data_IF_627199891708
#
_entry.id   IF_627199891708
#
_cell.length_a   1.000
_cell.length_b   1.000
_cell.length_c   1.000
_cell.angle_alpha   90.00
_cell.angle_beta   90.00
_cell.angle_gamma   90.00
#
_symmetry.space_group_name_H-M   'P 1'
#
loop_
_entity.id
_entity.type
_entity.pdbx_description
1 polymer ?
#
# COMPACT_ATOMS: atom_id res chain seq x y z
N UNK A 1 -5.08 21.72 9.22
CA UNK A 1 -5.63 20.39 9.28
C UNK A 1 -5.65 19.35 10.58
N UNK A 2 -6.64 18.85 11.56
CA UNK A 2 -6.25 18.67 12.45
C UNK A 2 -5.47 17.20 12.35
N UNK A 3 -4.37 17.12 13.40
CA UNK A 3 -3.34 16.17 13.22
C UNK A 3 -4.15 15.23 13.87
N UNK A 4 -4.15 14.11 13.49
CA UNK A 4 -4.30 12.58 13.59
C UNK A 4 -3.38 11.59 13.94
N UNK A 5 -3.26 11.70 15.12
CA UNK A 5 -1.65 11.07 15.31
C UNK A 5 -1.87 9.46 15.72
N UNK A 6 -0.62 8.82 14.31
CA UNK A 6 -1.00 7.60 13.97
C UNK A 6 -0.06 6.66 14.76
N UNK A 7 -0.66 5.23 15.00
CA UNK A 7 -0.35 4.20 16.42
C UNK A 7 1.35 4.10 15.70
N UNK A 8 1.37 3.86 14.40
CA UNK A 8 2.56 2.98 13.25
C UNK A 8 3.45 4.38 13.50
N UNK A 9 3.20 5.41 13.92
CA UNK A 9 4.28 6.70 13.94
C UNK A 9 5.59 5.99 15.03
N UNK A 10 5.24 5.36 16.37
CA UNK A 10 6.49 5.19 17.22
C UNK A 10 6.70 3.77 17.14
N UNK A 11 6.08 3.02 16.10
CA UNK A 11 6.48 1.42 15.49
C UNK A 11 7.77 1.97 14.65
N UNK A 12 7.38 3.03 13.99
CA UNK A 12 8.22 3.53 12.71
C UNK A 12 9.70 4.40 13.43
N UNK A 13 9.34 4.81 14.53
CA UNK A 13 10.67 6.12 14.88
C UNK A 13 11.25 4.59 16.09
N UNK A 14 11.20 3.33 16.16
CA UNK A 14 11.33 2.76 16.80
C UNK A 14 12.50 2.04 15.90
N UNK A 15 11.86 1.81 14.72
CA UNK A 15 12.74 0.61 13.68
C UNK A 15 13.78 1.41 12.83
N UNK A 16 13.49 2.59 12.57
CA UNK A 16 14.62 3.50 11.85
C UNK A 16 16.03 3.06 13.06
N UNK A 17 16.14 2.84 14.45
CA UNK A 17 16.96 2.96 15.40
C UNK A 17 17.61 1.42 15.29
N UNK A 18 17.19 0.30 14.58
CA UNK A 18 17.38 -1.01 13.96
C UNK A 18 17.87 -1.08 12.63
N UNK A 19 17.17 -0.64 12.09
CA UNK A 19 17.21 -0.77 10.78
C UNK A 19 17.92 0.43 9.71
N UNK A 20 18.72 -0.16 8.63
CA UNK A 20 19.01 1.49 7.69
C UNK A 20 18.38 1.60 6.98
N UNK A 21 17.21 1.07 6.73
CA UNK A 21 16.15 1.60 5.97
C UNK A 21 14.83 1.39 6.97
N UNK A 22 13.75 1.79 6.58
CA UNK A 22 12.06 1.78 6.35
C UNK A 22 11.60 1.80 5.31
N UNK A 23 10.85 0.97 5.28
CA UNK A 23 9.58 0.95 3.88
C UNK A 23 8.22 1.02 4.99
N UNK A 24 7.22 2.39 4.23
CA UNK A 24 6.24 2.45 4.08
C UNK A 24 5.30 1.88 3.23
N UNK A 25 4.82 1.00 3.12
CA UNK A 25 3.56 0.56 2.03
C UNK A 25 2.44 0.85 2.44
N UNK A 26 1.27 0.60 1.59
CA UNK A 26 -0.34 0.51 1.83
C UNK A 26 -1.62 1.21 0.68
N UNK A 27 -2.23 1.65 0.73
CA UNK A 27 -3.27 1.69 -0.54
C UNK A 27 -2.90 3.62 -0.68
N UNK A 28 -3.09 3.59 -1.49
CA UNK A 28 -3.09 5.27 -1.69
C UNK A 28 -4.19 5.98 -1.04
N UNK A 29 -3.39 7.64 -0.51
CA UNK A 29 -4.19 8.25 0.64
C UNK A 29 -4.39 7.59 1.79
N UNK A 30 -4.02 6.63 2.24
CA UNK A 30 -3.73 6.28 3.35
C UNK A 30 -3.05 7.06 4.63
N UNK A 31 -2.28 7.94 4.03
CA UNK A 31 -1.27 9.31 4.64
C UNK A 31 0.19 8.78 5.10
N UNK A 32 0.50 7.77 3.96
CA UNK A 32 2.03 7.47 4.10
C UNK A 32 3.47 8.46 4.30
N UNK A 33 2.94 9.57 3.30
CA UNK A 33 4.04 10.46 3.27
C UNK A 33 4.03 11.57 4.69
N UNK A 34 2.53 11.85 4.68
CA UNK A 34 2.42 12.67 5.98
C UNK A 34 3.01 11.86 6.96
N UNK A 35 2.69 10.58 7.67
CA UNK A 35 3.29 9.85 8.68
C UNK A 35 5.01 9.67 8.72
N UNK A 36 5.43 9.71 7.54
CA UNK A 36 6.65 9.88 7.57
C UNK A 36 7.74 11.59 8.19
N UNK A 37 6.81 12.19 7.19
CA UNK A 37 7.28 13.75 7.37
C UNK A 37 7.21 14.11 8.87
N UNK A 38 6.06 13.64 9.41
CA UNK A 38 5.48 13.75 10.70
C UNK A 38 6.03 12.66 11.97
N UNK A 39 6.81 11.94 11.41
CA UNK A 39 8.12 11.33 12.40
C UNK A 39 9.16 11.56 12.33
N UNK A 40 9.57 12.17 11.01
CA UNK A 40 11.16 12.68 11.05
C UNK A 40 11.30 13.90 10.21
N UNK A 41 10.81 14.64 10.92
CA UNK A 41 10.86 16.16 10.42
C UNK A 41 11.92 16.66 9.78
N UNK A 42 13.06 16.05 10.41
CA UNK A 42 14.53 16.79 9.97
C UNK A 42 15.05 15.96 8.37
N UNK A 43 14.17 14.74 8.13
CA UNK A 43 14.92 14.24 6.52
C UNK A 43 14.47 15.12 5.57
N UNK A 44 15.13 14.84 4.61
CA UNK A 44 15.09 15.59 3.20
C UNK A 44 14.21 14.78 2.97
N UNK A 45 13.31 15.28 1.96
CA UNK A 45 12.06 14.70 1.03
C UNK A 45 12.35 15.07 -0.35
N UNK A 46 12.45 13.71 -0.93
CA UNK A 46 12.14 13.60 -2.35
C UNK A 46 11.09 12.69 -3.26
N UNK A 47 10.51 13.54 -4.10
CA UNK A 47 8.93 13.17 -4.38
C UNK A 47 9.37 12.12 -5.93
N UNK A 48 8.98 10.96 -5.90
CA UNK A 48 10.16 10.02 -7.07
C UNK A 48 8.48 10.01 -8.25
N UNK A 49 7.40 10.37 -7.78
CA UNK A 49 6.46 11.07 -9.07
C UNK A 49 6.69 12.50 -9.97
N UNK A 50 7.91 13.05 -9.32
CA UNK A 50 8.30 14.55 -9.81
C UNK A 50 8.79 14.32 -11.71
N UNK A 51 8.56 14.43 -12.68
CA UNK A 51 8.82 13.94 -13.48
C UNK A 51 10.51 14.24 -14.28
N UNK A 52 10.90 15.70 -13.07
CA UNK A 52 12.50 16.63 -13.57
C UNK A 52 13.29 15.28 -12.34
N UNK A 53 12.51 15.25 -11.31
CA UNK A 53 13.29 14.03 -10.38
C UNK A 53 13.23 12.80 -10.78
N UNK A 54 12.39 12.56 -11.33
CA UNK A 54 12.64 11.13 -11.86
C UNK A 54 13.71 10.96 -13.24
N UNK A 55 13.69 11.96 -13.82
CA UNK A 55 14.81 12.02 -15.29
C UNK A 55 16.30 12.03 -14.21
N UNK A 56 16.20 13.03 -13.48
CA UNK A 56 17.51 12.84 -12.53
C UNK A 56 17.88 11.82 -11.62
N UNK A 57 17.58 10.73 -11.39
CA UNK A 57 17.58 9.67 -11.02
C UNK A 57 18.11 8.89 -12.05
N UNK A 58 17.34 8.59 -13.16
CA UNK A 58 17.20 7.61 -14.40
C UNK A 58 18.76 8.11 -14.85
N UNK A 59 18.93 9.51 -15.16
CA UNK A 59 20.21 9.70 -15.93
C UNK A 59 21.52 9.41 -15.07
N UNK A 60 21.62 9.52 -13.56
CA UNK A 60 22.84 9.34 -12.99
C UNK A 60 21.96 8.64 -11.75
N UNK A 61 21.96 7.58 -11.02
CA UNK A 61 21.07 6.95 -9.83
C UNK A 61 22.27 7.04 -8.53
N UNK A 62 23.60 7.03 -8.75
CA UNK A 62 24.95 6.85 -7.86
C UNK A 62 25.02 8.59 -7.56
N UNK A 63 25.12 9.13 -8.82
CA UNK A 63 25.62 10.80 -8.40
C UNK A 63 24.38 11.66 -7.81
N UNK A 64 22.79 11.16 -7.97
CA UNK A 64 21.74 11.76 -7.53
C UNK A 64 22.34 11.37 -5.68
N UNK A 65 22.04 9.84 -5.14
CA UNK A 65 22.17 9.02 -4.03
C UNK A 65 23.12 9.88 -3.63
N UNK A 66 24.43 10.50 -3.83
CA UNK A 66 25.58 10.90 -3.35
C UNK A 66 25.04 12.27 -2.87
N UNK A 67 24.22 13.38 -3.74
CA UNK A 67 23.36 14.79 -3.32
C UNK A 67 22.46 14.35 -2.23
N UNK A 68 21.87 13.23 -1.60
CA UNK A 68 20.72 13.29 -1.33
C UNK A 68 21.64 13.37 0.45
N UNK A 69 20.53 14.23 1.32
CA UNK A 69 20.94 14.44 2.55
C UNK A 69 20.61 13.73 3.57
N UNK A 70 20.76 12.66 4.24
CA UNK A 70 20.55 11.61 4.87
C UNK A 70 19.96 12.09 6.48
N UNK A 71 19.54 12.14 7.20
CA UNK A 71 17.93 10.67 6.37
C UNK A 71 17.20 11.35 5.97
N UNK A 72 16.93 10.51 4.38
CA UNK A 72 16.05 10.89 3.58
C UNK A 72 14.74 10.16 3.34
N UNK A 73 13.36 10.68 3.05
CA UNK A 73 12.22 10.18 2.54
C UNK A 73 12.12 10.48 1.07
N UNK A 74 12.26 8.91 0.60
CA UNK A 74 11.97 8.50 -1.15
C UNK A 74 10.70 8.24 -0.87
N UNK A 75 9.65 9.17 -1.48
CA UNK A 75 8.41 9.13 -1.62
C UNK A 75 8.32 8.52 -3.47
N UNK A 76 7.10 7.78 -3.20
CA UNK A 76 6.45 6.99 -4.22
C UNK A 76 7.59 6.51 -5.29
N UNK A 77 8.42 5.89 -4.76
CA UNK A 77 9.28 4.69 -4.80
C UNK A 77 8.95 3.63 -5.82
N UNK A 78 7.85 3.02 -6.11
CA UNK A 78 7.50 2.39 -7.56
C UNK A 78 7.50 3.17 -8.60
N UNK A 79 7.52 4.45 -9.06
CA UNK A 79 8.09 5.39 -9.89
C UNK A 79 9.44 5.16 -10.56
N UNK A 80 10.30 4.63 -9.64
CA UNK A 80 11.83 4.37 -10.00
C UNK A 80 12.49 3.35 -9.23
N UNK A 81 12.14 2.19 -9.68
CA UNK A 81 12.51 1.19 -8.45
C UNK A 81 13.64 0.71 -9.00
N UNK A 82 14.16 1.15 -9.97
CA UNK A 82 15.66 0.40 -10.43
C UNK A 82 16.58 1.25 -9.20
N UNK A 83 16.08 2.62 -8.30
CA UNK A 83 16.90 2.99 -7.39
C UNK A 83 17.20 1.92 -6.21
N UNK A 84 16.53 1.23 -5.68
CA UNK A 84 16.83 0.14 -5.10
C UNK A 84 18.09 -0.43 -4.66
N UNK A 85 18.65 -1.15 -5.76
CA UNK A 85 19.88 -1.61 -5.54
C UNK A 85 21.20 -0.08 -5.26
N UNK A 86 21.01 0.97 -6.07
CA UNK A 86 21.81 1.70 -5.40
C UNK A 86 21.37 1.89 -3.81
N UNK A 87 20.45 2.01 -3.44
CA UNK A 87 19.95 2.31 -1.83
C UNK A 87 20.73 1.00 -1.24
N UNK A 88 20.47 0.00 -1.58
CA UNK A 88 21.18 -1.06 -0.82
C UNK A 88 22.94 -1.01 -0.92
N UNK A 89 23.33 -0.29 -1.86
CA UNK A 89 24.72 -0.72 -2.02
C UNK A 89 25.35 0.87 -1.32
N UNK A 90 24.42 2.09 -0.91
CA UNK A 90 24.48 2.63 -0.13
C UNK A 90 24.76 2.11 1.36
N UNK A 91 23.43 1.31 1.75
CA UNK A 91 23.49 0.68 3.01
C UNK A 91 24.47 -0.09 3.11
N UNK A 92 24.94 -0.74 2.13
CA UNK A 92 26.25 -1.81 2.59
C UNK A 92 27.62 -0.96 3.11
N UNK A 93 28.02 0.01 2.00
CA UNK A 93 28.77 0.53 2.47
C UNK A 93 29.02 1.47 3.72
N UNK A 94 28.10 1.38 4.47
CA UNK A 94 28.16 2.24 6.07
C UNK A 94 26.82 1.48 6.73
N UNK A 95 27.01 0.27 7.27
CA UNK A 95 25.76 -0.89 7.76
C UNK A 95 25.73 -0.56 9.17
N UNK A 96 26.31 0.06 9.64
CA UNK A 96 25.61 0.91 11.28
C UNK A 96 25.12 2.62 11.21
N UNK A 97 25.35 2.82 9.72
CA UNK A 97 24.48 4.09 9.86
C UNK A 97 22.65 3.40 9.75
N UNK A 98 21.69 3.48 10.57
CA UNK A 98 20.64 3.21 10.42
C UNK A 98 19.76 4.24 10.71
N UNK A 99 18.51 4.34 10.11
CA UNK A 99 17.00 5.04 9.97
C UNK A 99 17.81 6.01 8.80
N UNK A 100 18.88 5.51 7.78
CA UNK A 100 19.10 6.66 6.36
C UNK A 100 17.99 6.89 5.56
N UNK A 101 17.37 5.79 5.41
CA UNK A 101 16.12 5.68 4.21
C UNK A 101 14.74 5.39 4.52
N UNK A 102 14.12 6.35 4.60
CA UNK A 102 12.57 6.28 4.57
C UNK A 102 11.94 5.94 3.34
N UNK A 103 11.59 4.96 2.61
CA UNK A 103 11.00 5.10 1.52
C UNK A 103 9.33 4.25 2.24
N UNK A 104 8.40 5.67 1.00
CA UNK A 104 7.39 5.08 0.66
C UNK A 104 6.81 4.43 -0.63
N UNK A 105 6.04 4.13 -0.76
CA UNK A 105 4.97 3.15 -2.46
C UNK A 105 3.99 2.72 -1.84
N UNK A 106 3.28 3.24 -2.90
CA UNK A 106 1.87 2.21 -3.54
C UNK A 106 2.35 0.95 -3.27
N UNK A 107 1.69 -0.14 -2.50
CA UNK A 107 1.67 -1.62 -2.69
C UNK A 107 1.47 -2.11 -4.07
N UNK A 108 2.56 -2.11 -5.13
CA UNK A 108 2.07 -2.79 -5.90
C UNK A 108 3.41 -3.97 -5.75
N UNK A 109 2.98 -5.26 -6.20
CA UNK A 109 4.29 -5.99 -6.71
C UNK A 109 5.41 -6.28 -7.45
N UNK A 110 5.49 -5.11 -8.31
CA UNK A 110 6.68 -5.20 -8.63
C UNK A 110 7.64 -4.37 -7.80
N UNK A 111 6.71 -3.39 -6.86
CA UNK A 111 7.69 -2.69 -5.66
C UNK A 111 8.28 -3.50 -4.64
N UNK A 112 7.29 -4.10 -4.39
CA UNK A 112 7.28 -5.46 -3.36
C UNK A 112 8.58 -6.64 -3.50
N UNK A 113 8.29 -6.84 -4.91
CA UNK A 113 9.56 -7.77 -5.50
C UNK A 113 11.21 -6.65 -5.31
N UNK A 114 10.78 -5.73 -5.70
CA UNK A 114 12.03 -4.96 -5.86
C UNK A 114 13.02 -5.02 -4.01
N UNK A 115 11.73 -4.59 -3.64
CA UNK A 115 12.36 -4.35 -2.00
C UNK A 115 12.72 -5.53 -1.38
N UNK A 116 11.49 -6.99 -1.74
CA UNK A 116 12.28 -8.20 -1.13
C UNK A 116 13.79 -8.48 -2.03
N UNK A 117 14.11 -8.37 -3.30
CA UNK A 117 15.38 -8.32 -3.66
C UNK A 117 16.45 -7.62 -3.37
N UNK A 118 15.81 -6.56 -3.20
CA UNK A 118 17.23 -5.91 -2.93
C UNK A 118 16.92 -5.03 -1.18
N UNK A 119 16.70 -5.27 -0.08
CA UNK A 119 16.20 -4.95 0.85
C UNK A 119 16.33 -5.95 1.83
N UNK A 120 16.30 -7.17 1.29
CA UNK A 120 16.26 -7.90 2.71
C UNK A 120 17.62 -8.05 3.65
N UNK A 121 17.04 -8.01 5.00
CA UNK A 121 17.78 -8.16 5.94
C UNK A 121 18.18 -6.49 6.35
N UNK A 122 17.72 -5.78 5.67
CA UNK A 122 18.67 -4.19 5.36
C UNK A 122 17.25 -2.84 5.81
N UNK A 123 16.33 -3.78 5.33
CA UNK A 123 14.93 -2.96 5.87
C UNK A 123 13.68 -3.55 6.38
N UNK A 124 13.48 -2.69 7.39
CA UNK A 124 12.29 -2.92 8.05
C UNK A 124 10.54 -2.47 7.28
N UNK A 125 9.59 -3.27 6.73
CA UNK A 125 8.88 -3.06 5.91
C UNK A 125 7.29 -2.96 6.99
N UNK A 126 6.74 -1.89 7.03
CA UNK A 126 5.12 -1.84 7.85
C UNK A 126 4.21 -1.36 6.40
N UNK A 127 3.09 -1.80 7.12
CA UNK A 127 1.94 -1.34 5.99
C UNK A 127 1.03 -0.52 6.70
N UNK A 128 0.83 0.36 6.19
CA UNK A 128 -0.16 1.22 6.53
C UNK A 128 -1.65 1.59 5.78
N UNK A 129 -2.36 0.90 6.85
CA UNK A 129 -4.17 0.92 6.82
C UNK A 129 -4.44 2.27 6.71
N UNK A 130 -5.96 2.96 6.11
CA UNK A 130 -6.78 4.02 6.98
C UNK A 130 -6.17 3.60 8.55
N UNK A 131 -7.12 4.54 8.69
CA UNK A 131 -6.83 5.68 10.28
C UNK A 131 -8.07 3.99 10.93
N UNK A 132 -7.44 3.74 12.39
CA UNK A 132 -8.00 3.23 13.13
C UNK A 132 -9.35 3.47 13.53
N UNK A 133 -10.29 2.99 14.68
CA UNK A 133 -11.19 3.40 15.62
C UNK A 133 -10.37 3.96 16.70
N UNK A 134 -9.11 3.33 16.64
CA UNK A 134 -7.92 3.75 17.72
C UNK A 134 -7.27 5.04 17.82
N UNK A 135 -7.18 5.75 16.43
CA UNK A 135 -6.47 6.83 16.16
C UNK A 135 -7.81 7.92 15.81
N UNK A 136 -9.05 7.40 15.45
CA UNK A 136 -10.16 8.43 15.22
C UNK A 136 -10.69 8.95 16.26
N UNK A 137 -11.08 8.18 17.43
CA UNK A 137 -11.97 8.19 18.40
C UNK A 137 -13.10 7.91 18.66
N UNK A 138 -13.42 7.41 17.01
CA UNK A 138 -15.20 7.23 17.12
C UNK A 138 -14.86 6.77 15.35
N UNK A 139 -16.15 5.62 15.28
CA UNK A 139 -15.87 5.28 14.28
C UNK A 139 -17.60 5.07 13.16
N UNK A 140 -17.32 5.47 11.78
CA UNK A 140 -18.11 5.18 10.87
C UNK A 140 -18.39 4.54 9.84
N UNK A 141 -19.24 3.51 10.22
CA UNK A 141 -18.94 2.27 9.30
C UNK A 141 -19.76 2.75 7.65
N UNK A 142 -20.21 3.54 7.06
CA UNK A 142 -20.34 3.96 6.13
C UNK A 142 -19.29 5.26 5.19
N UNK A 143 -18.86 5.47 6.04
CA UNK A 143 -17.53 7.06 5.76
C UNK A 143 -16.02 6.16 5.77
N UNK A 144 -15.48 4.91 7.10
CA UNK A 144 -14.76 4.28 6.54
C UNK A 144 -13.44 5.22 7.75
N UNK A 145 -12.48 5.13 7.10
CA UNK A 145 -10.98 5.55 8.28
C UNK A 145 -10.18 6.14 7.03
N UNK A 146 -10.77 6.38 5.54
CA UNK A 146 -9.62 7.04 5.11
C UNK A 146 -9.34 8.31 5.27
N UNK A 147 -7.95 9.07 5.73
CA UNK A 147 -7.44 10.38 6.48
C UNK A 147 -8.96 11.46 5.70
N UNK A 148 -8.78 11.77 4.69
CA UNK A 148 -9.78 12.26 4.07
C UNK A 148 -11.16 12.54 4.16
N UNK A 149 -11.36 11.61 4.74
CA UNK A 149 -13.04 11.44 5.06
C UNK A 149 -13.00 11.69 6.07
N UNK A 150 -12.37 11.60 6.82
CA UNK A 150 -12.40 11.48 8.40
C UNK A 150 -12.47 12.72 8.40
N UNK A 151 -11.77 13.71 8.02
CA UNK A 151 -11.52 15.27 8.13
C UNK A 151 -12.58 15.97 7.64
N UNK A 152 -12.94 14.89 6.02
CA UNK A 152 -14.30 16.09 5.30
C UNK A 152 -15.32 14.84 5.03
N UNK A 153 -16.29 14.57 6.47
CA UNK A 153 -16.81 13.39 5.89
C UNK A 153 -18.34 14.02 5.19
N UNK A 154 -18.67 15.11 4.91
CA UNK A 154 -19.80 15.33 4.08
C UNK A 154 -19.32 14.73 2.57
N UNK A 155 -18.22 14.43 2.28
CA UNK A 155 -18.05 14.36 1.03
C UNK A 155 -17.18 12.96 0.67
N UNK A 156 -17.83 11.97 1.58
CA UNK A 156 -17.32 10.71 1.45
C UNK A 156 -17.91 9.69 0.37
N UNK A 157 -19.10 9.53 0.45
CA UNK A 157 -19.77 9.11 -1.41
C UNK A 157 -18.64 9.83 -2.46
N UNK A 158 -18.88 11.11 -2.85
CA UNK A 158 -18.29 11.16 -3.70
C UNK A 158 -16.54 11.25 -4.03
N UNK A 159 -15.89 10.78 -2.69
CA UNK A 159 -14.88 11.20 -2.77
C UNK A 159 -14.55 9.47 -2.74
N UNK A 160 -15.31 8.30 -2.14
CA UNK A 160 -15.25 6.98 -2.48
C UNK A 160 -15.22 7.38 -4.40
N UNK A 161 -16.20 6.99 -4.66
CA UNK A 161 -16.77 7.23 -6.51
C UNK A 161 -15.46 7.51 -6.87
N UNK A 162 -14.85 9.00 -6.52
CA UNK A 162 -13.54 9.27 -7.42
C UNK A 162 -12.12 8.75 -6.93
N UNK A 163 -12.12 7.75 -6.01
CA UNK A 163 -11.04 7.35 -5.45
C UNK A 163 -10.87 5.47 -6.13
N UNK A 164 -12.35 5.25 -6.29
CA UNK A 164 -12.21 3.88 -6.99
C UNK A 164 -12.23 3.86 -8.33
N UNK A 165 -12.50 5.18 -9.33
CA UNK A 165 -12.45 5.42 -10.72
C UNK A 165 -10.81 5.66 -10.96
N UNK A 166 -10.28 6.70 -10.18
CA UNK A 166 -8.62 7.03 -10.72
C UNK A 166 -7.76 6.70 -10.15
N UNK A 167 -7.80 5.43 -8.84
CA UNK A 167 -6.13 5.07 -8.42
C UNK A 167 -6.97 3.16 -8.55
N UNK A 168 -7.80 3.12 -8.14
CA UNK A 168 -8.39 1.30 -8.28
C UNK A 168 -8.53 0.98 -9.86
N UNK A 169 -9.43 1.48 -10.29
CA UNK A 169 -9.01 1.29 -11.60
C UNK A 169 -7.70 1.45 -12.81
N UNK A 170 -7.19 2.53 -12.14
CA UNK A 170 -5.56 2.79 -12.67
C UNK A 170 -4.58 1.41 -12.45
N UNK A 171 -4.54 1.16 -11.10
CA UNK A 171 -4.01 0.05 -10.56
C UNK A 171 -4.22 -0.87 -10.96
N UNK A 172 -5.59 -1.99 -11.34
CA UNK A 172 -5.86 -2.20 -11.58
C UNK A 172 -5.15 -2.89 -13.59
N UNK A 173 -5.46 -1.68 -14.19
CA UNK A 173 -5.30 -1.58 -15.33
C UNK A 173 -3.30 -2.11 -15.68
N UNK A 174 -2.95 -1.10 -14.58
CA UNK A 174 -1.34 -1.22 -14.91
C UNK A 174 -0.76 -3.17 -14.77
N UNK A 175 -1.55 -3.40 -13.71
CA UNK A 175 -0.80 -4.95 -13.24
C UNK A 175 -1.36 -5.79 -14.05
N UNK A 176 -3.02 -5.89 -14.63
CA UNK A 176 -3.52 -6.80 -14.96
C UNK A 176 -4.04 -6.49 -16.93
N UNK A 177 -3.98 -5.80 -17.63
CA UNK A 177 -4.19 -5.22 -18.80
C UNK A 177 -5.70 -5.62 -18.48
N UNK A 178 -6.77 -5.09 -18.36
CA UNK A 178 -7.92 -4.82 -17.47
C UNK A 178 -8.62 -4.42 -19.11
N UNK A 179 -9.52 -4.93 -20.25
CA UNK A 179 -10.03 -4.28 -21.21
C UNK A 179 -11.29 -3.96 -20.92
N UNK A 180 -12.43 -4.76 -20.12
CA UNK A 180 -13.45 -4.28 -19.66
C UNK A 180 -13.55 -4.34 -17.92
N UNK A 181 -13.59 -2.67 -17.73
CA UNK A 181 -13.78 -2.10 -16.84
C UNK A 181 -15.07 -2.04 -15.86
N UNK A 182 -16.01 -2.05 -17.09
CA UNK A 182 -17.20 -2.15 -16.56
C UNK A 182 -17.46 -3.57 -15.95
N UNK A 183 -16.84 -4.71 -16.28
CA UNK A 183 -17.05 -6.02 -15.24
C UNK A 183 -16.23 -5.63 -14.24
N UNK A 184 -14.83 -5.39 -14.05
CA UNK A 184 -14.34 -4.94 -13.26
C UNK A 184 -15.11 -4.22 -12.09
N UNK A 185 -15.88 -3.27 -12.49
CA UNK A 185 -16.92 -2.49 -11.27
C UNK A 185 -18.05 -3.61 -11.02
N UNK A 186 -18.48 -4.15 -11.88
CA UNK A 186 -19.46 -4.97 -11.67
C UNK A 186 -18.99 -6.03 -10.34
N UNK A 187 -17.60 -6.83 -10.85
CA UNK A 187 -16.88 -7.29 -8.93
C UNK A 187 -16.42 -6.82 -8.32
N UNK A 188 -16.43 -5.50 -8.23
CA UNK A 188 -16.16 -4.30 -6.65
C UNK A 188 -17.52 -4.59 -6.32
N UNK A 189 -18.66 -4.41 -6.89
CA UNK A 189 -19.77 -4.20 -6.38
C UNK A 189 -20.07 -5.74 -5.74
N UNK A 190 -19.70 -6.95 -6.24
CA UNK A 190 -20.40 -7.91 -6.07
C UNK A 190 -19.42 -8.30 -4.69
N UNK A 191 -18.24 -8.33 -4.76
CA UNK A 191 -17.34 -8.42 -3.92
C UNK A 191 -17.29 -7.71 -2.33
N UNK A 192 -18.07 -6.25 -2.62
CA UNK A 192 -18.73 -5.85 -1.47
C UNK A 192 -19.68 -6.17 -0.73
N UNK A 193 -20.82 -7.16 -1.47
CA UNK A 193 -21.70 -7.87 -0.43
C UNK A 193 -21.31 -8.80 -0.45
N UNK A 194 -19.95 -9.73 0.02
CA UNK A 194 -19.34 -10.65 0.45
C UNK A 194 -18.29 -10.70 1.14
N UNK A 195 -18.44 -9.21 2.18
CA UNK A 195 -17.50 -9.14 3.40
C UNK A 195 -18.13 -9.71 4.08
N UNK A 196 -16.69 -10.37 4.77
CA UNK A 196 -16.83 -11.22 5.84
C UNK A 196 -17.32 -12.83 5.46
N UNK A 197 -17.36 -13.38 4.10
CA UNK A 197 -18.05 -14.47 4.28
C UNK A 197 -16.73 -15.08 3.46
N UNK A 198 -16.79 -16.46 3.60
CA UNK A 198 -16.09 -17.28 2.68
C UNK A 198 -16.14 -16.96 1.11
N UNK A 199 -14.70 -17.17 0.75
CA UNK A 199 -14.22 -16.48 -0.50
C UNK A 199 -14.81 -18.08 -1.49
N UNK A 200 -16.07 -17.82 -2.50
CA UNK A 200 -15.93 -18.43 -3.66
C UNK A 200 -15.90 -18.02 -5.00
N UNK A 201 -14.65 -18.25 -5.55
CA UNK A 201 -14.62 -17.91 -6.76
C UNK A 201 -14.83 -17.82 -7.72
N UNK A 202 -15.62 -19.30 -7.92
CA UNK A 202 -17.09 -19.70 -8.71
C UNK A 202 -18.47 -18.69 -8.97
N UNK A 203 -18.60 -18.26 -7.70
CA UNK A 203 -19.95 -17.47 -7.41
C UNK A 203 -19.67 -16.63 -7.74
N UNK A 204 -18.19 -15.73 -8.08
CA UNK A 204 -17.70 -14.17 -8.22
C UNK A 204 -17.99 -14.42 -9.66
N UNK A 205 -17.05 -15.43 -10.24
CA UNK A 205 -17.23 -15.69 -11.78
C UNK A 205 -18.46 -15.96 -12.55
N UNK A 206 -18.84 -16.47 -12.29
CA UNK A 206 -20.52 -17.12 -12.81
C UNK A 206 -21.24 -15.80 -13.26
N UNK A 207 -21.52 -15.22 -12.04
CA UNK A 207 -22.96 -13.66 -12.68
C UNK A 207 -21.98 -12.87 -13.70
N UNK A 208 -20.80 -12.47 -13.76
CA UNK A 208 -19.94 -12.04 -14.38
C UNK A 208 -19.43 -12.00 -16.20
N UNK A 209 -19.57 -13.73 -16.02
CA UNK A 209 -19.17 -14.28 -17.51
C UNK A 209 -17.78 -14.27 -17.52
N UNK A 210 -17.05 -14.04 -16.34
CA UNK A 210 -15.32 -14.71 -16.66
C UNK A 210 -14.74 -15.79 -15.51
N UNK A 211 -13.45 -16.02 -16.23
CA UNK A 211 -13.42 -17.31 -15.85
C UNK A 211 -12.60 -17.13 -14.21
N UNK A 212 -12.35 -18.43 -13.31
CA UNK A 212 -11.91 -18.42 -12.17
C UNK A 212 -10.99 -17.88 -11.93
N UNK A 213 -9.59 -18.43 -12.94
CA UNK A 213 -8.62 -17.17 -12.78
C UNK A 213 -8.61 -15.76 -13.15
N UNK A 214 -9.39 -15.40 -13.61
CA UNK A 214 -9.69 -13.98 -13.91
C UNK A 214 -10.06 -12.98 -12.38
N UNK A 215 -10.61 -13.79 -11.98
CA UNK A 215 -11.29 -13.64 -10.74
C UNK A 215 -9.87 -13.60 -9.75
N UNK A 216 -9.25 -14.13 -9.51
CA UNK A 216 -7.88 -14.76 -8.64
C UNK A 216 -7.17 -13.66 -9.45
N UNK A 217 -6.62 -13.44 -10.20
CA UNK A 217 -6.03 -12.15 -10.55
C UNK A 217 -6.51 -10.73 -9.71
N UNK A 218 -7.56 -10.92 -10.15
CA UNK A 218 -8.46 -9.55 -9.28
C UNK A 218 -8.43 -9.40 -8.04
N UNK A 219 -8.35 -10.59 -7.19
CA UNK A 219 -8.40 -10.51 -6.04
C UNK A 219 -6.78 -10.28 -5.58
N UNK A 220 -5.89 -11.09 -6.38
CA UNK A 220 -4.76 -11.04 -6.04
C UNK A 220 -3.86 -9.39 -5.78
N UNK A 221 -4.55 -8.47 -6.75
CA UNK A 221 -4.09 -6.83 -7.25
C UNK A 221 -5.11 -6.60 -5.89
N UNK A 222 -6.28 -6.39 -5.47
CA UNK A 222 -6.75 -5.77 -4.37
C UNK A 222 -5.89 -6.28 -2.79
N UNK A 223 -5.54 -6.93 -3.03
CA UNK A 223 -5.13 -8.06 -1.82
C UNK A 223 -3.58 -7.01 -1.73
N UNK A 224 -2.99 -7.31 -2.83
CA UNK A 224 -1.61 -6.63 -2.90
C UNK A 224 -1.24 -5.34 -2.96
N UNK A 225 -2.65 -4.58 -3.69
CA UNK A 225 -2.87 -3.12 -3.32
C UNK A 225 -3.43 -2.96 -1.99
N UNK A 226 -3.51 -3.35 -1.07
CA UNK A 226 -3.77 -3.32 0.08
C UNK A 226 -5.37 -2.84 0.35
N UNK A 227 -6.06 -3.21 -0.55
CA UNK A 227 -8.15 -2.83 -0.34
C UNK A 227 -8.34 -4.05 0.00
N UNK A 228 -8.13 -5.33 0.06
CA UNK A 228 -8.68 -6.10 0.94
C UNK A 228 -7.71 -7.44 1.21
N UNK A 229 -8.35 -7.85 2.59
CA UNK A 229 -7.64 -8.86 3.47
C UNK A 229 -8.04 -10.32 3.12
N UNK A 230 -7.53 -11.43 2.79
CA UNK A 230 -7.56 -12.60 2.65
C UNK A 230 -7.53 -13.29 4.10
N UNK A 231 -8.42 -13.47 4.52
CA UNK A 231 -8.17 -14.39 6.08
C UNK A 231 -8.45 -15.68 5.86
N UNK A 232 -7.37 -16.41 5.82
CA UNK A 232 -6.94 -17.97 6.26
C UNK A 232 -8.08 -18.55 7.08
N UNK A 233 -8.64 -19.94 7.03
CA UNK A 233 -9.35 -20.38 8.62
C UNK A 233 -8.30 -20.91 9.39
N UNK A 234 -8.74 -20.89 10.35
CA UNK A 234 -7.94 -21.17 11.85
C UNK A 234 -8.11 -22.71 11.86
N UNK A 235 -6.68 -23.73 11.66
CA UNK A 235 -6.81 -25.17 11.97
C UNK A 235 -5.58 -25.43 12.48
N UNK A 236 -5.81 -26.28 13.29
CA UNK A 236 -4.15 -26.74 14.10
C UNK A 236 -3.60 -27.42 13.40
N UNK A 237 -3.90 -28.52 12.21
CA UNK A 237 -3.99 -28.57 10.97
C UNK A 237 -2.60 -27.79 10.06
N UNK A 238 -1.92 -27.37 9.74
CA UNK A 238 -1.26 -26.58 8.71
C UNK A 238 -1.84 -26.79 7.33
N UNK A 239 -1.69 -28.03 6.77
CA UNK A 239 -1.91 -28.20 5.70
C UNK A 239 -3.40 -27.81 4.88
N UNK A 240 -4.54 -27.85 6.11
CA UNK A 240 -5.42 -27.69 6.11
C UNK A 240 -6.37 -26.00 6.13
N UNK A 241 -4.89 -25.69 6.83
CA UNK A 241 -5.75 -24.00 6.41
C UNK A 241 -4.71 -23.46 5.06
N UNK A 242 -3.97 -24.43 4.47
CA UNK A 242 -3.46 -23.93 2.73
C UNK A 242 -4.76 -23.95 1.96
N UNK A 243 -5.36 -25.07 2.18
CA UNK A 243 -6.49 -26.13 1.01
C UNK A 243 -7.56 -25.26 1.28
N UNK A 244 -7.94 -24.77 2.26
CA UNK A 244 -9.21 -24.03 2.60
C UNK A 244 -9.64 -22.37 2.29
N UNK A 245 -11.29 -22.72 1.97
CA UNK A 245 -11.32 -20.51 1.26
C UNK A 245 -11.09 -20.13 2.62
N UNK A 246 -10.50 -18.56 2.35
CA UNK A 246 -10.42 -17.65 3.07
C UNK A 246 -11.56 -16.78 3.53
N UNK A 247 -11.79 -16.11 4.27
CA UNK A 247 -12.88 -15.17 4.02
C UNK A 247 -12.46 -13.80 4.04
N UNK A 248 -12.90 -13.04 3.20
CA UNK A 248 -12.69 -11.74 2.50
C UNK A 248 -12.98 -10.54 2.81
N UNK A 249 -12.69 -9.84 3.59
CA UNK A 249 -12.58 -8.45 4.46
C UNK A 249 -12.13 -7.12 3.43
N UNK A 250 -12.85 -5.90 3.37
CA UNK A 250 -12.33 -4.87 2.86
C UNK A 250 -12.03 -3.85 4.07
N UNK A 251 -10.44 -3.63 3.41
CA UNK A 251 -9.72 -3.16 4.77
C UNK A 251 -10.23 -1.68 5.55
N UNK A 252 -10.49 -1.34 4.31
CA UNK A 252 -11.98 -0.17 5.03
C UNK A 252 -13.20 -0.10 4.90
N UNK A 253 -14.58 0.11 5.12
CA UNK A 253 -15.62 -0.29 5.54
C UNK A 253 -16.55 0.77 4.46
N UNK A 254 -15.78 2.46 4.38
CA UNK A 254 -16.24 3.05 3.26
C UNK A 254 -16.29 2.88 1.95
N UNK A 255 -15.25 1.78 1.71
CA UNK A 255 -15.50 0.89 0.40
C UNK A 255 -15.81 0.02 0.02
N UNK A 256 -17.30 -0.20 1.04
CA UNK A 256 -18.14 -1.37 0.70
C UNK A 256 -19.64 -0.67 0.76
N UNK A 257 -19.88 0.52 1.56
CA UNK A 257 -21.14 1.52 1.51
C UNK A 257 -21.62 2.26 -0.01
#
# INVERSE_FOLDING_TARGET
>A
MPRIRRELGTVLARAARSFPAVVVTGPRRAGKTFLLRDVFPKASYHLLEDPDTIARVRADPRGWLGEVETPAILDEIQNVPEILPYVRTSIDRAPSRLGRWLLTGSQDFSLMRGVSESMAGRAAIFQLLPLSVRETGSWDLLRGGFPEVVIRPRRAADWFRSYLQTYLERDVRALLSVRDLATFRRFLALLGTRHGQLLNRTDLATPLGVSVPTISAWLDVLETTGHILLVPPFYENFGKRLIKSPKVYWVDSGLVS
#
